data_IF_240776663104
#
_entry.id   IF_240776663104
#
_cell.length_a   1.000
_cell.length_b   1.000
_cell.length_c   1.000
_cell.angle_alpha   90.00
_cell.angle_beta   90.00
_cell.angle_gamma   90.00
#
_symmetry.space_group_name_H-M   'P 1'
#
loop_
_entity.id
_entity.type
_entity.pdbx_description
1 polymer ?
#
# COMPACT_ATOMS: atom_id res chain seq x y z
N UNK A 1 -6.32 -14.52 -41.88
CA UNK A 1 -6.99 -15.31 -42.71
C UNK A 1 -5.46 -16.67 -43.49
N UNK A 2 -5.51 -17.52 -43.34
CA UNK A 2 -3.98 -18.57 -44.01
C UNK A 2 -3.38 -17.82 -45.58
N UNK A 3 -2.06 -18.52 -44.97
CA UNK A 3 -1.10 -18.91 -45.92
C UNK A 3 0.10 -19.88 -45.07
N UNK A 4 -0.45 -21.09 -45.46
CA UNK A 4 0.31 -22.20 -45.75
C UNK A 4 1.64 -22.13 -46.47
N UNK A 5 2.82 -22.12 -46.60
CA UNK A 5 3.82 -21.93 -47.07
C UNK A 5 4.37 -23.66 -47.56
N UNK A 6 3.97 -24.61 -47.68
CA UNK A 6 4.92 -25.79 -48.02
C UNK A 6 5.44 -25.68 -49.46
N UNK A 7 6.80 -26.07 -49.62
CA UNK A 7 7.69 -26.26 -51.15
C UNK A 7 8.76 -27.08 -50.80
N UNK A 8 8.76 -28.25 -50.77
CA UNK A 8 10.24 -29.34 -51.05
C UNK A 8 10.82 -29.12 -51.94
N UNK A 9 12.10 -29.34 -52.24
CA UNK A 9 12.31 -29.68 -53.42
C UNK A 9 14.14 -29.34 -53.81
N UNK A 10 15.23 -29.80 -53.20
CA UNK A 10 16.61 -30.39 -53.88
C UNK A 10 17.31 -29.30 -55.07
N UNK A 11 18.62 -28.90 -54.11
CA UNK A 11 19.66 -28.55 -54.87
C UNK A 11 20.49 -28.99 -54.03
N UNK A 12 21.50 -30.06 -55.04
CA UNK A 12 22.77 -30.55 -55.08
C UNK A 12 23.97 -29.78 -54.88
N UNK A 13 24.62 -29.23 -54.04
CA UNK A 13 25.69 -29.17 -55.51
C UNK A 13 27.29 -29.56 -54.01
N UNK A 14 28.34 -29.19 -54.57
CA UNK A 14 29.28 -30.32 -54.36
C UNK A 14 30.45 -30.06 -52.89
N UNK A 15 31.16 -31.09 -52.62
CA UNK A 15 32.19 -31.27 -52.27
C UNK A 15 33.16 -29.95 -51.93
N UNK A 16 34.09 -29.84 -50.69
CA UNK A 16 35.55 -29.44 -50.79
C UNK A 16 36.18 -30.11 -49.36
N UNK A 17 36.91 -31.15 -49.10
CA UNK A 17 37.56 -31.44 -47.86
C UNK A 17 39.11 -30.65 -47.97
N UNK A 18 39.32 -30.05 -46.56
CA UNK A 18 40.31 -29.98 -46.57
C UNK A 18 40.52 -29.14 -45.08
N UNK A 19 40.94 -29.19 -43.70
CA UNK A 19 42.40 -29.66 -43.80
C UNK A 19 42.07 -29.83 -41.63
N UNK A 20 42.92 -31.30 -41.43
CA UNK A 20 42.57 -31.43 -40.23
C UNK A 20 44.36 -30.70 -39.86
N UNK A 21 44.51 -30.07 -38.35
CA UNK A 21 45.66 -29.70 -37.97
C UNK A 21 46.28 -31.19 -37.03
N UNK A 22 47.08 -31.41 -37.20
CA UNK A 22 47.88 -32.52 -35.82
C UNK A 22 48.54 -31.34 -34.80
N UNK A 23 47.90 -31.01 -33.98
CA UNK A 23 48.08 -30.36 -33.03
C UNK A 23 48.76 -32.42 -31.71
N UNK A 24 49.91 -32.84 -31.81
CA UNK A 24 50.47 -33.79 -30.82
C UNK A 24 51.04 -32.77 -30.00
N UNK A 25 50.27 -32.81 -28.53
CA UNK A 25 50.72 -32.59 -27.35
C UNK A 25 50.33 -33.10 -26.09
N UNK A 26 51.25 -34.28 -25.38
CA UNK A 26 51.52 -35.21 -24.78
C UNK A 26 50.39 -35.31 -23.95
N UNK A 27 49.73 -36.74 -23.42
CA UNK A 27 49.55 -37.40 -22.67
C UNK A 27 50.23 -37.30 -21.16
N UNK A 28 50.30 -35.73 -20.39
CA UNK A 28 50.99 -35.92 -19.26
C UNK A 28 49.77 -36.56 -18.13
N UNK A 29 50.44 -37.53 -17.74
CA UNK A 29 49.57 -38.43 -16.47
C UNK A 29 49.87 -37.58 -15.21
N UNK A 30 49.87 -36.54 -14.84
CA UNK A 30 50.09 -35.30 -14.00
C UNK A 30 49.39 -35.36 -12.59
N UNK A 31 49.54 -35.94 -11.85
CA UNK A 31 48.88 -35.79 -10.80
C UNK A 31 48.11 -34.47 -10.45
N UNK A 32 46.71 -34.68 -9.98
CA UNK A 32 45.72 -33.61 -9.48
C UNK A 32 46.60 -33.48 -8.10
N UNK A 33 46.84 -31.70 -7.84
CA UNK A 33 47.31 -31.48 -6.63
C UNK A 33 45.71 -31.85 -5.65
N UNK A 34 45.81 -32.17 -4.55
CA UNK A 34 44.79 -32.04 -3.60
C UNK A 34 45.16 -30.46 -3.36
N UNK A 35 44.53 -29.58 -3.77
CA UNK A 35 44.23 -28.10 -3.75
C UNK A 35 43.24 -28.42 -2.87
N UNK A 36 43.51 -28.71 -1.38
CA UNK A 36 43.41 -27.65 0.04
C UNK A 36 42.36 -26.60 -0.55
N UNK A 37 40.93 -27.49 0.11
CA UNK A 37 39.83 -27.07 1.08
C UNK A 37 39.28 -25.61 0.65
N UNK A 38 38.60 -25.26 -0.79
CA UNK A 38 37.70 -25.19 -0.80
C UNK A 38 36.76 -25.35 -0.29
N UNK A 39 36.98 -25.31 1.57
CA UNK A 39 35.13 -25.63 1.69
C UNK A 39 33.98 -24.63 1.14
N UNK A 40 32.77 -25.92 0.32
CA UNK A 40 31.77 -24.82 0.04
C UNK A 40 31.22 -24.65 1.55
N UNK A 41 31.39 -23.31 2.02
CA UNK A 41 30.75 -22.79 2.51
C UNK A 41 29.83 -22.18 2.18
N UNK A 42 28.57 -22.66 1.47
CA UNK A 42 27.28 -22.35 0.94
C UNK A 42 27.22 -22.15 2.28
N UNK A 43 27.13 -21.00 2.85
CA UNK A 43 26.25 -20.44 3.68
C UNK A 43 24.69 -20.06 3.19
N UNK A 44 24.54 -20.03 4.18
CA UNK A 44 22.58 -20.06 3.86
C UNK A 44 22.23 -18.92 2.65
N UNK A 45 21.57 -19.53 1.43
CA UNK A 45 21.63 -19.05 0.62
C UNK A 45 20.73 -17.94 0.63
N UNK A 46 21.73 -17.03 -0.01
CA UNK A 46 21.44 -15.49 0.16
C UNK A 46 20.16 -15.12 -0.52
N UNK A 47 18.62 -14.81 -0.06
CA UNK A 47 17.45 -14.88 -0.76
C UNK A 47 17.47 -13.98 -2.10
N UNK A 48 17.55 -14.40 -3.34
CA UNK A 48 17.51 -13.64 -4.52
C UNK A 48 16.60 -13.58 -5.24
N UNK A 49 16.69 -12.19 -4.32
CA UNK A 49 15.11 -11.55 -4.24
C UNK A 49 14.90 -10.51 -5.41
N UNK A 50 16.10 -10.88 -6.79
CA UNK A 50 15.93 -10.07 -8.03
C UNK A 50 16.28 -10.92 -8.97
N UNK A 51 15.99 -12.74 -9.16
CA UNK A 51 16.88 -13.40 -10.02
C UNK A 51 15.37 -13.92 -10.70
N UNK A 52 14.52 -13.49 -10.73
CA UNK A 52 13.64 -13.82 -11.85
C UNK A 52 12.62 -15.02 -11.13
N UNK A 53 13.41 -16.02 -10.49
CA UNK A 53 12.54 -17.01 -9.85
C UNK A 53 12.26 -17.07 -8.77
N UNK A 54 11.28 -17.91 -8.13
CA UNK A 54 11.43 -17.96 -6.75
C UNK A 54 11.91 -18.92 -6.02
N UNK A 55 12.74 -18.16 -5.00
CA UNK A 55 13.85 -18.91 -4.14
C UNK A 55 13.85 -18.53 -2.52
N UNK A 56 14.97 -19.24 -1.88
CA UNK A 56 14.87 -18.90 -0.32
C UNK A 56 13.41 -18.81 0.43
N UNK A 57 13.26 -17.69 1.08
CA UNK A 57 12.34 -18.01 1.69
C UNK A 57 10.54 -16.85 1.05
N UNK A 58 11.10 -16.56 -0.13
CA UNK A 58 10.31 -15.78 -0.55
C UNK A 58 8.86 -16.24 -0.95
N UNK A 59 7.97 -15.67 -0.92
CA UNK A 59 6.28 -15.57 -1.55
C UNK A 59 5.42 -15.66 -2.90
N UNK A 60 6.46 -14.32 -3.06
CA UNK A 60 6.03 -14.26 -4.46
C UNK A 60 7.14 -14.76 -5.46
N UNK A 61 7.65 -14.06 -6.52
CA UNK A 61 8.89 -14.31 -7.42
C UNK A 61 9.53 -12.89 -6.88
N UNK A 62 10.95 -12.93 -6.56
CA UNK A 62 11.57 -12.26 -5.78
C UNK A 62 11.06 -10.78 -5.08
N UNK A 63 10.11 -11.31 -4.14
CA UNK A 63 9.27 -11.08 -2.87
C UNK A 63 8.81 -11.30 -2.20
N UNK A 64 8.78 -10.83 -0.91
CA UNK A 64 8.30 -11.21 0.20
C UNK A 64 9.35 -12.30 0.77
N UNK A 65 8.54 -12.20 2.34
CA UNK A 65 10.06 -13.15 3.22
C UNK A 65 10.62 -12.37 3.40
N UNK A 66 12.07 -12.52 3.11
CA UNK A 66 13.25 -11.52 3.75
C UNK A 66 13.52 -10.44 2.51
N UNK A 67 12.96 -10.47 1.36
CA UNK A 67 12.60 -9.61 0.30
C UNK A 67 11.62 -8.62 0.48
N UNK A 68 11.62 -7.94 -0.30
CA UNK A 68 10.76 -6.37 0.00
C UNK A 68 9.08 -7.17 -0.55
N UNK A 69 8.21 -6.45 0.26
CA UNK A 69 7.43 -6.93 -0.04
C UNK A 69 6.15 -7.07 -1.23
N UNK A 70 5.54 -8.06 -2.08
CA UNK A 70 5.33 -8.43 -2.91
C UNK A 70 4.35 -7.33 -3.06
N UNK A 71 3.65 -6.80 -4.39
CA UNK A 71 2.90 -6.05 -4.83
C UNK A 71 1.29 -6.93 -5.34
N UNK A 72 0.40 -6.05 -5.25
CA UNK A 72 -1.18 -6.87 -5.41
C UNK A 72 -1.55 -8.03 -6.08
N UNK A 73 -1.95 -8.97 -5.52
CA UNK A 73 -1.81 -9.78 -6.56
C UNK A 73 -0.56 -10.93 -6.85
N UNK A 74 0.26 -10.50 -5.85
CA UNK A 74 1.23 -12.07 -5.75
C UNK A 74 0.74 -12.76 -4.93
N UNK A 75 2.21 -13.79 -4.40
CA UNK A 75 1.77 -14.52 -3.65
C UNK A 75 2.10 -14.48 -2.33
N UNK A 76 1.58 -14.86 -1.12
CA UNK A 76 1.72 -14.25 -0.22
C UNK A 76 1.44 -15.24 1.11
N UNK A 77 2.57 -15.52 2.23
CA UNK A 77 2.08 -16.51 3.52
C UNK A 77 1.13 -15.80 4.46
N UNK A 78 1.63 -14.39 4.96
CA UNK A 78 1.17 -13.03 5.63
C UNK A 78 1.44 -12.11 5.69
N UNK A 79 0.71 -11.07 6.40
CA UNK A 79 0.49 -9.89 5.53
C UNK A 79 1.96 -8.80 5.27
N UNK A 80 3.03 -9.21 6.49
CA UNK A 80 4.29 -8.48 5.70
C UNK A 80 4.84 -8.79 4.60
N UNK A 81 3.89 -10.04 3.72
CA UNK A 81 4.63 -10.07 2.44
C UNK A 81 4.40 -9.19 1.70
N UNK A 82 2.79 -8.59 2.19
CA UNK A 82 2.86 -7.81 0.99
C UNK A 82 2.44 -6.31 1.22
N UNK A 83 2.59 -5.44 -0.14
CA UNK A 83 3.03 -3.85 0.63
C UNK A 83 1.51 -3.02 0.69
N UNK A 84 0.44 -3.56 0.71
CA UNK A 84 -1.08 -3.83 1.51
C UNK A 84 -0.68 -3.78 2.50
N UNK A 85 0.24 -4.68 3.00
CA UNK A 85 -0.21 -5.53 4.93
C UNK A 85 -0.63 -6.71 4.38
N UNK A 86 -2.18 -6.74 3.80
CA UNK A 86 -3.25 -7.77 3.15
C UNK A 86 -2.86 -9.33 2.65
N UNK A 87 -2.74 -10.19 2.96
CA UNK A 87 -2.65 -11.41 2.38
C UNK A 87 -3.55 -12.04 2.78
N UNK A 88 -4.51 -12.24 1.27
CA UNK A 88 -5.84 -13.00 1.54
C UNK A 88 -6.32 -14.06 0.57
N UNK A 89 -6.17 -15.02 1.01
CA UNK A 89 -6.45 -16.38 -0.05
C UNK A 89 -4.59 -16.61 -0.47
N UNK A 90 -4.13 -16.54 0.19
CA UNK A 90 -3.21 -16.62 -0.56
C UNK A 90 -2.23 -15.74 -1.32
N UNK A 91 -2.94 -14.35 -1.79
CA UNK A 91 -2.17 -13.66 -2.48
C UNK A 91 -2.30 -12.12 -1.50
N UNK A 92 -1.70 -11.00 -1.83
CA UNK A 92 -1.83 -9.83 -1.69
C UNK A 92 -2.94 -9.16 -2.12
N UNK A 93 -3.57 -8.88 -1.44
CA UNK A 93 -5.02 -7.98 -1.77
C UNK A 93 -4.89 -6.34 -1.91
N UNK A 94 -5.52 -6.00 -2.79
CA UNK A 94 -5.82 -4.59 -3.03
C UNK A 94 -6.23 -3.83 -1.75
N UNK A 95 -5.40 -2.99 -1.01
CA UNK A 95 -5.58 -2.19 -0.20
C UNK A 95 -7.09 -1.24 0.08
N UNK A 96 -8.23 -1.67 1.20
CA UNK A 96 -9.36 -1.11 0.61
C UNK A 96 -9.55 -0.25 2.34
N UNK A 97 -10.32 0.54 2.06
CA UNK A 97 -10.46 1.38 2.99
C UNK A 97 -10.96 1.03 4.82
N UNK A 98 -11.36 -0.20 4.35
CA UNK A 98 -11.75 -1.03 6.06
C UNK A 98 -11.56 -2.78 5.86
N UNK A 99 -9.95 -2.75 5.70
CA UNK A 99 -9.39 -4.00 5.46
C UNK A 99 -8.71 -4.34 7.07
N UNK A 100 -9.45 -3.13 8.06
CA UNK A 100 -8.45 -3.35 9.68
C UNK A 100 -7.03 -3.05 9.53
N UNK A 101 -6.68 -2.43 8.75
CA UNK A 101 -4.73 -2.19 8.30
C UNK A 101 -4.80 -0.55 8.00
N UNK A 102 -4.29 0.02 8.48
CA UNK A 102 -3.70 1.29 8.09
C UNK A 102 -2.97 1.65 6.61
N UNK A 103 -3.18 1.67 5.58
CA UNK A 103 -2.89 0.79 4.44
C UNK A 103 -2.93 1.63 3.21
N UNK A 104 -2.56 2.71 1.57
CA UNK A 104 -3.27 2.60 0.79
C UNK A 104 -3.30 4.21 1.25
N UNK A 105 -4.25 4.82 1.01
CA UNK A 105 -4.57 6.00 1.10
C UNK A 105 -5.66 6.70 2.76
N UNK A 106 -4.76 5.32 3.24
CA UNK A 106 -5.43 5.72 4.91
C UNK A 106 -4.73 6.68 6.09
N UNK A 107 -5.00 7.76 6.72
CA UNK A 107 -4.21 8.15 7.81
C UNK A 107 -4.38 7.37 8.82
N UNK A 108 -5.73 7.15 9.26
CA UNK A 108 -6.11 6.23 10.33
C UNK A 108 -5.90 4.98 9.78
N UNK A 109 -6.18 3.82 10.90
CA UNK A 109 -6.85 2.30 10.18
C UNK A 109 -8.66 2.44 9.53
N UNK A 110 -8.42 2.19 8.60
CA UNK A 110 -9.84 2.30 7.96
C UNK A 110 -10.65 3.74 7.72
N UNK A 111 -9.43 5.11 7.82
CA UNK A 111 -10.17 6.34 7.98
C UNK A 111 -9.21 6.97 6.96
N UNK A 112 -9.34 7.72 6.47
CA UNK A 112 -8.33 9.13 5.94
C UNK A 112 -9.09 10.72 5.26
N UNK A 113 -8.88 10.29 3.87
CA UNK A 113 -9.49 11.33 2.96
C UNK A 113 -10.35 10.68 2.02
N UNK A 114 -10.96 10.94 1.40
CA UNK A 114 -11.50 10.38 -0.10
C UNK A 114 -10.38 9.88 -0.92
N UNK A 115 -10.43 8.20 -1.51
CA UNK A 115 -11.80 7.62 -1.07
C UNK A 115 -12.12 6.88 0.52
N UNK A 116 -11.56 7.54 1.07
CA UNK A 116 -11.77 6.52 2.51
C UNK A 116 -12.78 7.74 3.58
N UNK A 117 -13.35 6.93 3.76
CA UNK A 117 -14.34 7.51 5.20
C UNK A 117 -13.40 8.32 6.28
N UNK A 118 -13.93 9.92 6.83
CA UNK A 118 -12.84 10.52 7.58
C UNK A 118 -13.06 9.75 8.86
N UNK A 119 -11.68 10.12 9.51
CA UNK A 119 -11.12 9.66 10.73
C UNK A 119 -11.72 10.86 12.01
N UNK A 120 -12.59 9.88 12.96
CA UNK A 120 -12.80 10.30 14.12
C UNK A 120 -11.70 11.27 15.06
N UNK A 121 -12.27 11.57 15.91
CA UNK A 121 -11.47 12.29 16.54
C UNK A 121 -10.47 11.50 17.56
N UNK A 122 -9.46 11.74 17.55
CA UNK A 122 -7.94 10.56 18.44
C UNK A 122 -7.16 10.23 17.22
N UNK A 123 -7.74 10.23 15.62
CA UNK A 123 -6.91 9.50 15.34
C UNK A 123 -6.29 10.36 14.05
N UNK A 124 -4.86 9.84 13.62
CA UNK A 124 -3.75 10.39 12.84
C UNK A 124 -4.03 11.10 11.79
N UNK A 125 -3.63 12.25 11.78
CA UNK A 125 -3.92 13.01 10.33
C UNK A 125 -2.37 13.89 9.66
N UNK A 126 -2.63 14.67 8.80
CA UNK A 126 -1.81 15.35 8.27
C UNK A 126 -2.22 16.65 7.57
N UNK A 127 -4.01 16.34 7.17
CA UNK A 127 -4.75 17.62 6.80
C UNK A 127 -6.15 17.61 7.61
N UNK A 128 -6.94 18.70 7.37
CA UNK A 128 -8.07 18.87 8.17
C UNK A 128 -9.17 18.18 7.63
N UNK A 129 -9.37 17.73 6.09
CA UNK A 129 -9.64 17.18 5.36
C UNK A 129 -10.13 15.80 5.42
N UNK A 130 -9.24 15.36 6.67
CA UNK A 130 -9.28 14.05 7.04
C UNK A 130 -10.04 13.57 8.02
N UNK A 131 -10.58 14.62 9.20
CA UNK A 131 -10.91 14.51 9.97
C UNK A 131 -12.57 15.01 10.23
N UNK A 132 -13.54 14.05 10.81
CA UNK A 132 -14.74 14.16 11.04
C UNK A 132 -15.31 15.61 11.42
N UNK A 133 -14.05 16.13 12.04
CA UNK A 133 -14.38 17.40 12.85
C UNK A 133 -13.92 18.93 11.98
N UNK A 134 -13.28 18.49 10.89
CA UNK A 134 -12.75 18.80 9.97
C UNK A 134 -11.34 19.61 10.70
N UNK A 135 -11.01 18.92 11.70
CA UNK A 135 -9.92 20.02 12.43
C UNK A 135 -8.43 19.10 12.82
N UNK A 136 -7.31 18.78 11.92
CA UNK A 136 -6.26 18.50 12.46
C UNK A 136 -5.20 18.73 13.09
N UNK A 137 -4.82 18.32 14.42
CA UNK A 137 -4.32 19.24 15.30
C UNK A 137 -2.96 18.32 16.05
N UNK A 138 -2.32 19.25 15.81
CA UNK A 138 -0.87 18.23 16.35
C UNK A 138 -0.66 17.24 15.95
N UNK A 139 -1.36 16.41 14.63
CA UNK A 139 -1.12 15.72 13.77
C UNK A 139 -2.06 14.28 13.96
N UNK A 140 -3.17 14.87 14.88
CA UNK A 140 -4.10 13.62 15.29
C UNK A 140 -5.82 14.73 14.87
N UNK A 141 -6.91 14.09 14.57
CA UNK A 141 -7.85 14.63 14.35
C UNK A 141 -8.64 15.00 16.03
N UNK A 142 -9.12 16.39 16.35
CA UNK A 142 -10.01 16.24 17.39
C UNK A 142 -10.86 15.88 17.39
N UNK A 143 -11.92 15.93 19.08
CA UNK A 143 -13.46 15.56 18.36
C UNK A 143 -13.98 16.65 18.19
N UNK A 144 -15.06 16.77 17.73
CA UNK A 144 -16.19 17.95 17.66
C UNK A 144 -16.63 18.35 18.96
N UNK A 145 -16.46 20.00 19.43
CA UNK A 145 -16.94 20.17 20.60
C UNK A 145 -17.89 21.41 20.41
N UNK A 146 -18.80 22.10 21.60
CA UNK A 146 -19.36 22.90 20.83
C UNK A 146 -18.73 24.63 21.30
N UNK A 147 -16.96 24.51 21.14
CA UNK A 147 -15.88 25.28 21.29
C UNK A 147 -15.23 25.30 20.52
N UNK A 148 -15.18 24.60 19.07
CA UNK A 148 -13.95 24.11 18.30
C UNK A 148 -13.70 25.04 17.36
N UNK A 149 -14.87 26.36 17.36
CA UNK A 149 -14.47 27.18 15.96
C UNK A 149 -15.62 27.20 15.21
N UNK A 150 -16.05 26.07 14.93
CA UNK A 150 -17.19 25.38 13.53
C UNK A 150 -18.13 24.80 13.74
N UNK A 151 -19.27 25.82 13.14
CA UNK A 151 -20.41 25.79 13.31
C UNK A 151 -20.65 23.67 13.08
N UNK A 152 -20.51 22.76 14.00
CA UNK A 152 -21.05 21.28 13.91
C UNK A 152 -21.85 20.51 15.09
N UNK A 153 -22.17 19.44 15.50
CA UNK A 153 -22.93 18.94 16.04
C UNK A 153 -24.16 19.66 15.94
N UNK A 154 -24.65 20.28 16.71
CA UNK A 154 -26.59 20.76 16.63
C UNK A 154 -26.39 22.43 16.64
N UNK A 155 -25.09 22.77 16.51
CA UNK A 155 -25.26 24.12 16.47
C UNK A 155 -26.13 24.63 15.85
N UNK A 156 -26.44 25.73 16.22
CA UNK A 156 -27.20 26.85 15.02
C UNK A 156 -26.56 27.81 14.75
N UNK A 157 -25.64 28.71 15.20
CA UNK A 157 -24.38 29.51 14.76
C UNK A 157 -22.82 29.01 15.97
N UNK A 158 -21.83 29.37 15.31
CA UNK A 158 -20.44 28.68 16.13
C UNK A 158 -20.42 28.83 16.81
N UNK A 159 -20.21 27.71 17.84
CA UNK A 159 -19.85 27.69 19.06
C UNK A 159 -20.99 27.96 20.06
N UNK A 160 -22.55 27.74 19.73
CA UNK A 160 -23.58 28.15 20.40
C UNK A 160 -24.71 27.45 19.40
N UNK A 161 -25.85 27.14 20.31
CA UNK A 161 -26.80 26.92 20.14
C UNK A 161 -27.38 25.61 20.00
N UNK A 162 -28.39 25.01 19.12
CA UNK A 162 -29.04 23.81 19.26
C UNK A 162 -29.61 23.38 20.97
N UNK A 163 -29.87 21.92 20.90
CA UNK A 163 -29.95 21.45 22.57
C UNK A 163 -28.92 20.60 23.09
N UNK A 164 -27.69 20.66 22.63
CA UNK A 164 -26.26 20.22 23.29
C UNK A 164 -25.54 21.17 23.64
N UNK A 165 -25.59 21.80 22.76
CA UNK A 165 -24.19 23.48 22.88
C UNK A 165 -25.16 25.02 24.34
N UNK A 166 -24.02 25.53 24.62
CA UNK A 166 -24.75 26.74 25.27
C UNK A 166 -25.46 27.46 24.20
N UNK A 167 -26.61 28.12 24.61
CA UNK A 167 -27.46 28.82 23.97
C UNK A 167 -26.47 30.25 23.46
N UNK A 168 -26.80 30.61 22.07
CA UNK A 168 -26.24 31.55 21.21
C UNK A 168 -26.46 33.15 22.60
N UNK A 169 -25.56 34.29 22.46
CA UNK A 169 -25.98 35.38 22.38
C UNK A 169 -26.69 36.32 21.13
N UNK A 170 -27.59 37.22 21.81
CA UNK A 170 -27.99 38.08 20.61
C UNK A 170 -27.17 38.54 19.54
N UNK A 171 -27.51 38.44 18.36
CA UNK A 171 -27.45 38.41 17.11
C UNK A 171 -27.02 37.28 16.38
N UNK A 172 -27.04 36.54 17.02
CA UNK A 172 -26.30 34.95 16.08
C UNK A 172 -26.97 34.53 15.84
N UNK A 173 -27.12 33.14 15.35
CA UNK A 173 -28.23 32.44 14.50
C UNK A 173 -29.23 31.50 15.33
N UNK A 174 -29.73 31.30 14.79
CA UNK A 174 -31.22 30.68 15.57
C UNK A 174 -32.01 29.97 14.76
N UNK A 175 -32.80 28.61 15.31
CA UNK A 175 -34.10 27.86 14.79
C UNK A 175 -34.73 27.43 15.90
N UNK A 176 -34.61 27.80 16.80
CA UNK A 176 -35.89 28.10 17.68
C UNK A 176 -35.42 28.88 19.32
N UNK A 177 -36.58 29.23 19.98
CA UNK A 177 -36.18 30.06 21.25
C UNK A 177 -34.60 29.22 22.33
N UNK A 178 -34.91 27.72 22.15
CA UNK A 178 -34.20 27.51 22.95
C UNK A 178 -32.47 27.75 22.59
N UNK A 179 -31.91 27.45 21.06
CA UNK A 179 -31.07 28.37 20.72
C UNK A 179 -30.53 29.56 21.32
N UNK A 180 -31.27 30.43 21.88
CA UNK A 180 -31.30 31.79 22.15
C UNK A 180 -30.96 31.76 24.09
N UNK A 181 -30.31 32.79 24.45
CA UNK A 181 -30.15 32.90 25.54
C UNK A 181 -31.19 33.63 26.53
N UNK A 182 -31.75 34.59 25.61
CA UNK A 182 -32.94 35.54 25.71
C UNK A 182 -33.84 34.45 25.97
N UNK A 183 -34.12 33.61 25.20
CA UNK A 183 -35.02 32.62 24.75
C UNK A 183 -35.87 32.80 23.49
N UNK A 184 -35.36 33.96 22.64
CA UNK A 184 -36.45 34.61 21.74
C UNK A 184 -35.91 34.13 20.58
N UNK A 185 -36.01 33.66 19.45
CA UNK A 185 -35.36 33.46 18.30
C UNK A 185 -36.53 33.95 16.95
N UNK A 186 -35.92 35.10 16.32
CA UNK A 186 -37.07 36.47 15.67
C UNK A 186 -36.35 36.05 13.88
N UNK A 187 -36.63 36.21 13.25
CA UNK A 187 -36.38 35.76 11.69
C UNK A 187 -34.89 34.97 11.76
N UNK A 188 -34.81 33.85 12.68
CA UNK A 188 -33.73 33.29 12.27
C UNK A 188 -32.23 34.32 13.13
N UNK A 189 -32.57 34.86 13.93
CA UNK A 189 -31.49 35.78 15.05
C UNK A 189 -31.50 35.51 16.25
N UNK A 190 -31.09 35.38 17.35
CA UNK A 190 -31.44 35.75 18.71
C UNK A 190 -31.29 37.15 19.13
N UNK A 191 -32.50 37.54 19.69
CA UNK A 191 -32.67 39.03 20.12
C UNK A 191 -33.27 39.11 21.83
#
# INVERSE_FOLDING_TARGET
MRRLCVLLGAFSCAVALTSCDSGTGELDSGTIPADSGRTLDAGPPEPLCDDGERGGDETGIDCGGSCEPCADGESCREGSDCLSAVCGRGRCLVPSCMDGVRNGPETGVDCGAEPCPLCGGGEPCTTNDQCLSGRCQGGMCTMSSCDDGRQNLDETDVDCGGAICAACADGRSCTAGGDCASGVCEAGTCV
#
